data_IF_732147407137
#
_entry.id   IF_732147407137
#
_cell.length_a   1.000
_cell.length_b   1.000
_cell.length_c   1.000
_cell.angle_alpha   90.00
_cell.angle_beta   90.00
_cell.angle_gamma   90.00
#
_symmetry.space_group_name_H-M   'P 1'
#
loop_
_entity.id
_entity.type
_entity.pdbx_description
1 polymer ?
#
# COMPACT_ATOMS: atom_id res chain seq x y z
N UNK A 1 21.78 -64.38 -4.56
CA UNK A 1 20.72 -63.85 -3.57
C UNK A 1 21.35 -61.99 -3.64
N UNK A 2 20.56 -61.16 -4.27
CA UNK A 2 19.44 -60.62 -4.13
C UNK A 2 18.44 -60.10 -5.47
N UNK A 3 18.01 -60.68 -5.44
CA UNK A 3 16.39 -60.45 -6.58
C UNK A 3 16.06 -59.21 -7.23
N UNK A 4 15.83 -58.69 -8.05
CA UNK A 4 14.93 -57.89 -9.06
C UNK A 4 13.99 -57.09 -7.58
N UNK A 5 13.62 -55.55 -8.13
CA UNK A 5 12.55 -54.97 -8.53
C UNK A 5 12.84 -54.10 -9.74
N UNK A 6 11.90 -54.20 -10.64
CA UNK A 6 11.23 -52.88 -11.79
C UNK A 6 10.12 -52.32 -11.10
N UNK A 7 9.96 -51.39 -12.19
CA UNK A 7 8.41 -50.27 -12.15
C UNK A 7 8.29 -49.24 -11.43
N UNK A 8 7.34 -48.74 -12.17
CA UNK A 8 6.72 -47.40 -12.06
C UNK A 8 7.55 -46.26 -11.59
N UNK A 9 7.78 -45.14 -12.17
CA UNK A 9 6.09 -44.52 -13.16
C UNK A 9 5.78 -42.94 -11.91
N UNK A 10 5.90 -42.32 -12.48
CA UNK A 10 4.53 -41.64 -11.76
C UNK A 10 4.74 -41.20 -10.13
N UNK A 11 5.03 -39.45 -10.13
CA UNK A 11 3.90 -38.89 -8.74
C UNK A 11 4.54 -37.62 -9.27
N UNK A 12 3.92 -36.44 -9.80
CA UNK A 12 4.38 -35.08 -10.18
C UNK A 12 4.41 -34.38 -8.38
N UNK A 13 5.23 -34.46 -7.94
CA UNK A 13 4.84 -33.15 -6.89
C UNK A 13 4.74 -32.20 -6.88
N UNK A 14 3.48 -31.61 -6.65
CA UNK A 14 2.57 -30.40 -6.39
C UNK A 14 3.10 -29.24 -6.39
N UNK A 15 3.38 -28.33 -7.20
CA UNK A 15 3.76 -27.05 -6.87
C UNK A 15 2.73 -26.17 -6.26
N UNK A 16 2.67 -26.04 -5.06
CA UNK A 16 1.94 -25.59 -3.87
C UNK A 16 2.44 -24.21 -4.03
N UNK A 17 2.05 -23.29 -5.30
CA UNK A 17 2.28 -22.17 -5.57
C UNK A 17 1.24 -21.28 -4.86
N UNK A 18 1.20 -20.55 -3.28
CA UNK A 18 0.86 -19.79 -2.97
C UNK A 18 1.19 -18.29 -3.24
N UNK A 19 1.06 -18.08 -4.58
CA UNK A 19 0.93 -16.73 -5.24
C UNK A 19 -0.35 -16.00 -4.74
N UNK A 20 -0.34 -14.67 -3.60
CA UNK A 20 -1.54 -14.34 -3.83
C UNK A 20 -1.16 -13.32 -5.39
N UNK A 21 -2.59 -13.61 -6.17
CA UNK A 21 -2.55 -13.22 -7.25
C UNK A 21 -2.95 -12.03 -7.04
N UNK A 22 -1.95 -10.67 -6.88
CA UNK A 22 -2.13 -9.18 -6.61
C UNK A 22 -3.38 -9.00 -7.96
N UNK A 23 -4.67 -8.96 -7.80
CA UNK A 23 -5.49 -8.49 -8.58
C UNK A 23 -5.33 -6.88 -8.98
N UNK A 24 -4.70 -6.80 -9.84
CA UNK A 24 -4.77 -4.68 -10.56
C UNK A 24 -6.07 -4.98 -10.17
N UNK A 25 -6.39 -3.85 -9.46
CA UNK A 25 -7.39 -3.75 -8.97
C UNK A 25 -7.39 -1.86 -9.81
N UNK A 26 -7.46 -2.09 -11.25
CA UNK A 26 -8.07 -1.08 -12.12
C UNK A 26 -9.57 -0.78 -11.54
N UNK A 27 -9.90 0.13 -10.86
CA UNK A 27 -11.40 1.12 -10.36
C UNK A 27 -11.71 2.32 -11.10
N UNK A 28 -12.17 2.82 -11.79
CA UNK A 28 -11.96 3.74 -12.65
C UNK A 28 -12.45 4.65 -11.75
N UNK A 29 -11.90 5.96 -11.54
CA UNK A 29 -12.27 7.28 -11.32
C UNK A 29 -13.57 7.59 -10.27
N UNK A 30 -13.53 7.11 -9.36
CA UNK A 30 -14.75 7.43 -8.36
C UNK A 30 -14.48 8.22 -7.01
N UNK A 31 -15.14 9.10 -6.02
CA UNK A 31 -14.61 8.89 -5.11
C UNK A 31 -14.68 8.47 -3.77
N UNK A 32 -14.04 7.27 -3.90
CA UNK A 32 -14.18 6.02 -3.13
C UNK A 32 -12.62 6.57 -2.00
N UNK A 33 -13.60 6.85 -1.00
CA UNK A 33 -12.54 6.61 0.35
C UNK A 33 -11.68 5.56 0.78
N UNK A 34 -10.46 5.80 0.65
CA UNK A 34 -10.02 4.48 0.88
C UNK A 34 -9.92 3.33 2.46
N UNK A 35 -9.91 2.61 1.69
CA UNK A 35 -10.21 1.15 2.77
C UNK A 35 -9.32 1.35 3.91
N UNK A 36 -9.35 0.51 5.17
CA UNK A 36 -8.46 0.45 6.35
C UNK A 36 -7.15 -0.09 5.92
N UNK A 37 -7.01 -0.57 4.68
CA UNK A 37 -5.66 -1.05 4.64
C UNK A 37 -5.07 0.04 3.55
N UNK A 38 -5.68 0.39 2.99
CA UNK A 38 -4.92 1.45 2.17
C UNK A 38 -4.35 2.74 3.06
N UNK A 39 -5.33 3.35 4.28
CA UNK A 39 -5.38 4.26 5.24
C UNK A 39 -3.92 3.45 6.20
N UNK A 40 -3.81 2.13 6.44
CA UNK A 40 -2.85 2.19 7.48
C UNK A 40 -1.72 2.04 6.13
N UNK A 41 -1.56 1.74 4.51
CA UNK A 41 -0.24 2.18 3.88
C UNK A 41 0.10 3.74 3.85
N UNK A 42 -1.05 4.94 3.83
CA UNK A 42 -1.32 6.09 4.17
C UNK A 42 -0.41 6.47 5.44
N UNK A 43 -0.62 6.09 6.15
CA UNK A 43 0.11 6.24 7.57
C UNK A 43 1.72 5.73 7.59
N UNK A 44 1.91 4.53 7.07
CA UNK A 44 3.49 3.96 6.79
C UNK A 44 3.75 5.04 5.47
N UNK A 45 3.48 5.23 5.08
CA UNK A 45 3.80 6.20 3.48
C UNK A 45 4.63 8.02 4.43
N UNK A 46 3.56 7.76 4.94
CA UNK A 46 3.46 9.78 5.94
C UNK A 46 4.68 9.49 6.92
N UNK A 47 4.62 8.62 8.05
CA UNK A 47 5.69 8.25 9.09
C UNK A 47 7.18 8.35 8.09
N UNK A 48 7.34 7.45 7.05
CA UNK A 48 8.32 7.04 6.58
C UNK A 48 9.16 8.21 5.60
N UNK A 49 7.98 8.79 4.82
CA UNK A 49 8.40 9.88 3.39
C UNK A 49 8.46 11.30 4.07
N UNK A 50 7.39 11.80 4.48
CA UNK A 50 6.86 12.86 4.61
C UNK A 50 8.43 13.76 5.49
N UNK A 51 9.21 13.45 6.44
CA UNK A 51 10.18 13.47 7.79
C UNK A 51 11.22 13.50 6.97
N UNK A 52 11.62 13.31 5.92
CA UNK A 52 12.95 13.09 5.01
C UNK A 52 13.11 14.03 4.65
N UNK A 53 12.65 15.07 4.25
CA UNK A 53 13.48 16.79 3.74
C UNK A 53 13.07 17.61 5.00
N UNK A 54 11.81 17.40 5.53
CA UNK A 54 11.97 18.67 6.75
C UNK A 54 11.36 17.79 7.77
N UNK A 55 10.93 18.52 9.56
CA UNK A 55 10.21 17.99 10.40
C UNK A 55 8.77 17.19 9.75
N UNK A 56 8.52 16.11 10.47
CA UNK A 56 7.22 15.57 10.19
C UNK A 56 6.41 16.35 10.87
N UNK A 57 4.87 16.72 10.17
CA UNK A 57 3.84 17.65 10.62
C UNK A 57 3.41 16.41 11.41
N UNK A 58 2.36 17.54 12.03
CA UNK A 58 1.49 16.52 13.05
C UNK A 58 0.37 16.59 12.17
N UNK A 59 -0.25 15.79 11.93
CA UNK A 59 -1.76 15.55 11.39
C UNK A 59 -2.53 16.48 12.02
N UNK A 60 -2.59 17.08 13.21
CA UNK A 60 -3.49 17.96 13.91
C UNK A 60 -3.53 19.49 13.92
N UNK A 61 -1.95 20.04 13.17
CA UNK A 61 -1.97 21.44 12.90
C UNK A 61 -2.16 21.86 12.10
N UNK A 62 -3.25 21.25 10.99
CA UNK A 62 -4.12 21.91 9.61
C UNK A 62 -5.66 21.42 9.89
N UNK A 63 -6.00 22.20 9.40
CA UNK A 63 -7.32 21.23 9.04
C UNK A 63 -7.75 20.72 8.07
N UNK A 64 -8.62 19.83 7.45
CA UNK A 64 -8.89 19.27 6.65
C UNK A 64 -8.16 19.94 5.00
N UNK A 65 -9.21 21.27 4.95
CA UNK A 65 -8.92 22.24 3.84
C UNK A 65 -7.64 22.43 3.24
N UNK A 66 -6.51 22.83 4.79
CA UNK A 66 -5.27 23.23 4.56
C UNK A 66 -4.43 22.11 4.30
N UNK A 67 -5.01 20.70 4.77
CA UNK A 67 -4.21 19.82 4.07
C UNK A 67 -4.12 19.28 2.34
N UNK A 68 -5.14 19.50 1.82
CA UNK A 68 -5.26 19.90 0.44
C UNK A 68 -4.15 20.23 -0.04
N UNK A 69 -4.18 21.88 0.27
CA UNK A 69 -3.01 22.50 -0.40
C UNK A 69 -1.25 22.46 -0.16
N UNK A 70 -1.71 21.43 1.27
CA UNK A 70 -0.20 20.81 1.80
C UNK A 70 0.24 19.67 1.03
N UNK A 71 -0.41 18.75 0.26
CA UNK A 71 -0.39 17.56 0.16
C UNK A 71 -0.62 17.60 -1.50
N UNK A 72 -1.02 18.40 -1.99
CA UNK A 72 -0.91 18.79 -3.49
C UNK A 72 0.60 19.76 -3.76
N UNK A 73 1.09 20.41 -2.53
CA UNK A 73 2.35 20.89 -2.44
C UNK A 73 3.86 19.72 -2.52
N UNK A 74 3.63 19.00 -1.64
CA UNK A 74 4.40 18.16 -1.00
C UNK A 74 4.36 16.68 -1.76
N UNK A 75 3.09 16.09 -2.09
CA UNK A 75 3.34 14.76 -3.20
C UNK A 75 4.42 14.76 -3.89
N UNK A 76 4.48 15.78 -5.04
CA UNK A 76 5.39 15.60 -6.14
C UNK A 76 6.90 15.77 -5.71
N UNK A 77 7.27 16.59 -4.46
CA UNK A 77 8.46 16.57 -3.86
C UNK A 77 8.72 15.48 -3.43
N UNK A 78 8.21 14.33 -3.10
CA UNK A 78 8.17 13.50 -2.00
C UNK A 78 7.75 11.98 -3.09
N UNK A 79 7.93 12.29 -4.10
CA UNK A 79 7.54 11.19 -5.26
C UNK A 79 6.42 10.86 -5.49
N UNK A 80 5.21 10.68 -4.47
CA UNK A 80 4.02 10.07 -4.26
C UNK A 80 3.70 10.00 -5.48
N UNK A 81 2.66 8.65 -6.00
CA UNK A 81 2.14 7.93 -6.83
C UNK A 81 0.57 9.06 -6.40
N UNK A 82 -0.40 8.96 -7.36
CA UNK A 82 -1.72 9.77 -7.16
C UNK A 82 -2.58 8.91 -6.21
N UNK A 83 -2.53 7.35 -6.21
CA UNK A 83 -3.07 6.51 -4.78
C UNK A 83 -2.40 6.86 -3.73
N UNK A 84 -1.01 6.87 -3.46
CA UNK A 84 0.00 6.88 -2.50
C UNK A 84 -0.79 8.40 -2.18
N UNK A 85 -0.78 9.68 -2.88
CA UNK A 85 -1.17 11.08 -2.34
C UNK A 85 -2.61 10.56 -1.43
N UNK A 86 -3.50 10.19 -2.14
CA UNK A 86 -4.92 10.06 -1.62
C UNK A 86 -4.96 9.25 -0.56
N UNK A 87 -4.44 8.37 0.27
CA UNK A 87 -4.06 7.47 1.34
C UNK A 87 -3.52 8.33 2.52
N UNK A 88 -1.92 8.71 1.90
CA UNK A 88 -1.75 9.86 2.92
C UNK A 88 -3.02 10.63 3.64
N UNK A 89 -3.23 11.41 2.11
CA UNK A 89 -4.33 12.74 3.02
C UNK A 89 -5.69 11.99 3.60
N UNK A 90 -6.07 10.58 3.10
CA UNK A 90 -7.13 10.31 4.14
C UNK A 90 -6.82 9.64 5.56
N UNK A 91 -5.37 9.46 5.40
CA UNK A 91 -4.96 9.02 6.83
C UNK A 91 -4.93 10.27 7.96
N UNK A 92 -4.29 11.10 7.23
CA UNK A 92 -4.22 12.67 8.46
C UNK A 92 -5.35 12.94 8.50
N UNK A 93 -6.46 12.89 7.79
CA UNK A 93 -7.81 13.97 8.10
C UNK A 93 -8.53 13.00 8.80
N UNK A 94 -8.29 11.06 8.70
CA UNK A 94 -8.51 10.45 9.53
C UNK A 94 -8.51 10.31 10.92
N UNK A 95 -7.18 10.87 11.52
CA UNK A 95 -6.49 11.05 12.50
C UNK A 95 -6.17 12.53 13.60
N UNK A 96 -6.76 13.09 12.55
CA UNK A 96 -7.27 14.94 12.96
C UNK A 96 -8.73 15.14 13.33
N UNK A 97 -8.54 15.06 14.78
CA UNK A 97 -9.80 15.00 15.15
C UNK A 97 -10.04 16.57 16.07
#
# INVERSE_FOLDING_TARGET
MKKLIAAASFTAILLVSCTPKATTATTAAGTATSTAEQIAQGKTIFENSCGKCHKLPDPASHNPVQWVGIMNAMAPKAKLTDDQHQWVYDYIISVNK
#
